data_IF_500203039435
#
_entry.id   IF_500203039435
#
_cell.length_a   1.000
_cell.length_b   1.000
_cell.length_c   1.000
_cell.angle_alpha   90.00
_cell.angle_beta   90.00
_cell.angle_gamma   90.00
#
_symmetry.space_group_name_H-M   'P 1'
#
loop_
_entity.id
_entity.type
_entity.pdbx_description
1 polymer ?
#
# COMPACT_ATOMS: atom_id res chain seq x y z
N UNK A 1 35.82 -59.55 -4.74
CA UNK A 1 36.78 -59.06 -4.03
C UNK A 1 37.46 -57.12 -3.99
N UNK A 2 37.09 -56.83 -3.10
CA UNK A 2 37.07 -55.41 -3.53
C UNK A 2 38.41 -54.76 -3.27
N UNK A 3 38.61 -53.63 -4.26
CA UNK A 3 39.77 -52.87 -3.73
C UNK A 3 39.54 -51.52 -2.71
N UNK A 4 40.44 -51.35 -1.44
CA UNK A 4 39.99 -50.50 -0.27
C UNK A 4 41.33 -49.32 -0.65
N UNK A 5 41.21 -48.34 0.01
CA UNK A 5 41.99 -47.29 0.27
C UNK A 5 41.75 -46.35 -0.96
N UNK A 6 41.21 -45.20 -1.01
CA UNK A 6 41.62 -43.76 -1.32
C UNK A 6 40.74 -43.23 -0.27
N UNK A 7 41.81 -42.38 0.25
CA UNK A 7 42.18 -41.62 1.20
C UNK A 7 41.83 -40.02 0.55
N UNK A 8 40.75 -39.79 1.00
CA UNK A 8 40.22 -38.21 0.88
C UNK A 8 40.70 -37.39 1.79
N UNK A 9 41.57 -36.31 1.92
CA UNK A 9 41.75 -35.39 3.09
C UNK A 9 41.69 -34.22 3.06
N UNK A 10 40.08 -34.31 3.73
CA UNK A 10 39.18 -32.83 4.19
C UNK A 10 39.92 -31.84 4.67
N UNK A 11 39.93 -30.58 4.09
CA UNK A 11 40.50 -28.95 4.34
C UNK A 11 39.56 -27.88 4.42
N UNK A 12 38.54 -28.15 5.66
CA UNK A 12 37.82 -26.96 6.24
C UNK A 12 38.02 -25.60 5.19
N UNK A 13 37.17 -24.80 4.89
CA UNK A 13 37.66 -23.93 4.74
C UNK A 13 36.57 -22.76 5.78
N UNK A 14 37.74 -22.29 6.51
CA UNK A 14 37.68 -21.55 7.62
C UNK A 14 36.84 -20.20 7.30
N UNK A 15 35.36 -20.03 8.27
CA UNK A 15 34.50 -19.13 8.16
C UNK A 15 35.59 -17.50 8.16
N UNK A 16 35.33 -16.53 7.46
CA UNK A 16 35.51 -15.60 7.50
C UNK A 16 33.88 -14.25 7.88
N UNK A 17 33.50 -14.68 9.30
CA UNK A 17 32.73 -13.35 9.68
C UNK A 17 32.93 -12.26 10.39
N UNK A 18 32.27 -11.23 9.06
CA UNK A 18 32.33 -10.32 9.23
C UNK A 18 32.08 -9.60 10.50
N UNK A 19 33.03 -8.68 11.63
CA UNK A 19 33.11 -8.01 12.75
C UNK A 19 33.29 -6.69 12.52
N UNK A 20 31.99 -5.72 12.03
CA UNK A 20 32.16 -4.80 12.23
C UNK A 20 31.67 -4.33 13.77
N UNK A 21 32.63 -3.49 14.13
CA UNK A 21 32.81 -3.12 15.70
C UNK A 21 32.26 -1.80 15.39
N UNK A 22 30.50 -1.31 15.81
CA UNK A 22 30.24 -0.21 15.52
C UNK A 22 30.89 0.63 17.49
N UNK A 23 32.11 1.51 17.21
CA UNK A 23 32.08 2.04 18.70
C UNK A 23 31.00 2.76 19.26
N UNK A 24 30.86 2.59 20.36
CA UNK A 24 30.17 3.80 21.15
C UNK A 24 31.20 4.55 21.66
N UNK A 25 30.76 5.94 21.44
CA UNK A 25 31.10 6.79 22.06
C UNK A 25 29.74 7.60 23.20
N UNK A 26 29.55 6.92 24.67
CA UNK A 26 28.47 8.15 25.45
C UNK A 26 29.83 8.24 26.83
N UNK A 27 29.80 9.63 26.73
CA UNK A 27 30.29 10.48 27.61
C UNK A 27 30.73 11.80 27.42
N UNK A 28 30.61 13.15 27.91
CA UNK A 28 29.12 12.95 28.90
C UNK A 28 29.25 14.93 29.14
N UNK A 29 28.35 14.98 29.56
CA UNK A 29 28.00 16.40 30.57
C UNK A 29 28.13 17.94 29.95
N UNK A 30 27.48 18.53 30.01
CA UNK A 30 26.95 20.45 30.80
C UNK A 30 27.80 21.40 30.10
N UNK A 31 27.08 22.14 29.90
CA UNK A 31 26.13 23.12 30.00
C UNK A 31 25.93 24.63 29.51
N UNK A 32 24.82 24.99 28.67
CA UNK A 32 24.84 26.46 28.95
C UNK A 32 23.32 26.75 28.50
N UNK A 33 22.83 27.35 29.63
CA UNK A 33 21.50 28.16 29.18
C UNK A 33 21.97 29.29 27.99
N UNK A 34 20.53 29.91 27.54
CA UNK A 34 20.88 31.12 27.06
C UNK A 34 18.87 31.26 26.65
N UNK A 35 17.78 32.12 27.74
CA UNK A 35 16.53 31.63 27.53
C UNK A 35 16.42 33.27 26.32
N UNK A 36 15.66 33.18 25.24
CA UNK A 36 14.69 34.92 24.97
C UNK A 36 13.57 34.45 24.49
N UNK A 37 12.58 34.33 25.53
CA UNK A 37 11.21 34.61 25.14
C UNK A 37 11.30 36.55 24.42
N UNK A 38 10.85 36.68 23.42
CA UNK A 38 10.44 37.84 22.70
C UNK A 38 8.86 37.74 22.87
N UNK A 39 7.93 38.55 23.96
CA UNK A 39 6.99 38.78 23.49
C UNK A 39 6.94 39.69 22.97
N UNK A 40 5.64 40.04 21.90
CA UNK A 40 5.33 41.37 21.58
C UNK A 40 3.69 41.83 21.50
N UNK A 41 3.43 42.72 21.85
CA UNK A 41 2.25 43.22 22.41
C UNK A 41 1.05 43.49 21.39
N UNK A 42 -0.26 43.66 21.72
CA UNK A 42 -1.28 43.93 21.29
C UNK A 42 -1.55 45.32 20.48
N UNK A 43 -1.83 45.48 19.23
CA UNK A 43 -3.17 46.71 19.42
C UNK A 43 -4.35 46.91 18.57
N UNK A 44 -5.35 46.78 19.80
CA UNK A 44 -6.50 46.65 18.98
C UNK A 44 -6.77 48.33 18.33
N UNK A 45 -7.60 48.28 17.28
CA UNK A 45 -8.88 49.42 16.75
C UNK A 45 -10.38 48.96 16.56
N UNK A 46 -11.14 48.73 16.68
CA UNK A 46 -12.81 48.80 16.66
C UNK A 46 -13.12 50.04 15.76
N UNK A 47 -14.27 50.32 15.13
CA UNK A 47 -15.23 50.32 14.68
C UNK A 47 -15.18 50.96 13.06
N UNK A 48 -16.27 50.78 12.36
CA UNK A 48 -17.64 51.26 12.68
C UNK A 48 -18.33 50.43 11.42
N UNK A 49 -20.02 50.81 11.75
CA UNK A 49 -21.23 50.11 11.14
C UNK A 49 -21.29 51.55 9.75
N UNK A 50 -21.68 50.87 8.68
CA UNK A 50 -22.81 52.25 7.89
C UNK A 50 -23.56 51.16 7.17
N UNK A 51 -24.95 51.46 7.51
CA UNK A 51 -25.99 50.68 7.00
C UNK A 51 -25.97 51.17 5.47
N UNK A 52 -26.58 50.00 4.30
CA UNK A 52 -27.25 50.34 3.27
C UNK A 52 -28.04 49.47 3.07
N UNK A 53 -29.62 49.60 3.38
CA UNK A 53 -31.03 48.77 2.61
C UNK A 53 -30.73 49.36 0.97
N UNK A 54 -31.13 48.98 0.24
CA UNK A 54 -32.76 48.54 -0.09
C UNK A 54 -32.99 47.12 -1.28
N UNK A 55 -33.73 46.00 -0.50
CA UNK A 55 -35.01 45.48 -1.18
C UNK A 55 -34.89 44.48 -2.64
N UNK A 56 -35.35 43.72 -2.19
CA UNK A 56 -35.84 43.16 -3.34
C UNK A 56 -35.68 41.34 -4.10
N UNK A 57 -36.82 40.78 -3.84
CA UNK A 57 -37.20 39.22 -4.11
C UNK A 57 -35.57 38.30 -4.63
N UNK A 58 -35.72 37.18 -4.41
CA UNK A 58 -35.32 35.38 -4.53
C UNK A 58 -35.85 34.80 -3.26
N UNK A 59 -36.59 33.71 -3.75
CA UNK A 59 -37.45 32.45 -3.56
C UNK A 59 -36.56 31.63 -3.44
N UNK A 60 -36.47 30.44 -2.17
CA UNK A 60 -36.12 29.56 -1.79
C UNK A 60 -34.76 29.18 -1.38
N UNK A 61 -35.18 28.88 -0.25
CA UNK A 61 -34.31 27.96 0.76
C UNK A 61 -34.44 26.59 0.29
N UNK A 62 -33.71 26.06 -0.46
CA UNK A 62 -33.79 24.82 -0.95
C UNK A 62 -32.86 24.13 0.52
N UNK A 63 -33.27 22.66 1.45
CA UNK A 63 -32.92 22.32 2.51
C UNK A 63 -31.56 22.14 2.27
N UNK A 64 -30.96 22.37 2.33
CA UNK A 64 -29.18 21.61 2.10
C UNK A 64 -29.20 20.30 3.26
N UNK A 65 -29.46 19.37 2.40
CA UNK A 65 -29.29 17.74 2.78
C UNK A 65 -27.80 17.99 2.27
N UNK A 66 -27.19 18.02 3.05
CA UNK A 66 -25.98 17.04 2.90
C UNK A 66 -25.72 15.90 3.06
N UNK A 67 -26.38 15.11 2.39
CA UNK A 67 -26.17 13.42 1.66
C UNK A 67 -25.00 12.88 1.50
N UNK A 68 -24.02 12.80 3.02
CA UNK A 68 -22.61 12.41 3.10
C UNK A 68 -23.58 10.62 2.42
N UNK A 69 -23.70 10.65 1.18
CA UNK A 69 -23.91 9.48 0.58
C UNK A 69 -22.45 8.98 -0.34
N UNK A 70 -21.27 8.12 -0.16
CA UNK A 70 -20.23 8.17 -0.46
C UNK A 70 -20.17 8.38 -1.81
N UNK A 71 -18.94 9.32 -2.78
CA UNK A 71 -19.20 9.47 -4.22
C UNK A 71 -19.11 7.62 -4.49
N UNK A 72 -19.47 7.20 -5.85
CA UNK A 72 -19.65 6.15 -6.35
C UNK A 72 -18.00 5.89 -7.42
N UNK A 73 -17.53 7.14 -7.58
CA UNK A 73 -16.74 7.97 -8.79
C UNK A 73 -16.02 7.30 -9.51
N UNK A 74 -15.25 6.45 -8.20
CA UNK A 74 -13.78 5.74 -8.16
C UNK A 74 -14.45 4.07 -7.76
N UNK A 75 -15.54 3.65 -8.13
CA UNK A 75 -15.70 2.07 -8.33
C UNK A 75 -15.24 1.70 -9.31
N UNK A 76 -14.66 0.52 -9.12
CA UNK A 76 -13.74 -0.54 -10.20
C UNK A 76 -15.42 -1.32 -10.56
N UNK A 77 -15.52 -1.47 -11.67
CA UNK A 77 -16.31 -2.71 -11.97
C UNK A 77 -15.52 -4.41 -11.95
N UNK A 78 -15.09 -4.34 -10.76
CA UNK A 78 -14.50 -6.16 -10.96
C UNK A 78 -14.85 -7.32 -11.95
N UNK A 79 -16.60 -6.83 -12.18
CA UNK A 79 -17.00 -7.88 -13.11
C UNK A 79 -16.28 -7.96 -14.13
N UNK A 80 -17.08 -6.78 -15.26
CA UNK A 80 -16.28 -6.17 -16.37
C UNK A 80 -14.46 -6.75 -16.28
N UNK A 81 -13.81 -5.90 -15.40
CA UNK A 81 -12.15 -6.67 -15.07
C UNK A 81 -11.82 -7.60 -15.05
N UNK A 82 -12.71 -8.64 -14.56
CA UNK A 82 -12.22 -10.15 -14.55
C UNK A 82 -13.11 -11.32 -15.95
N UNK A 83 -14.10 -10.33 -16.32
CA UNK A 83 -14.84 -10.87 -17.62
C UNK A 83 -13.97 -10.72 -18.56
N UNK A 84 -13.09 -9.67 -19.31
CA UNK A 84 -12.18 -9.02 -20.18
C UNK A 84 -11.06 -10.12 -20.54
N UNK A 85 -10.44 -10.46 -19.23
CA UNK A 85 -8.92 -11.63 -19.13
C UNK A 85 -9.04 -12.55 -19.10
N UNK A 86 -10.33 -13.01 -18.49
CA UNK A 86 -10.53 -13.98 -17.09
C UNK A 86 -9.83 -14.24 -16.10
N UNK A 87 -9.79 -13.00 -15.78
CA UNK A 87 -8.74 -12.76 -14.41
C UNK A 87 -8.25 -11.36 -15.10
N UNK A 88 -7.44 -11.10 -13.69
CA UNK A 88 -6.65 -9.29 -13.97
C UNK A 88 -5.48 -9.70 -13.04
N UNK A 89 -4.45 -9.27 -13.57
CA UNK A 89 -2.82 -9.39 -13.61
C UNK A 89 -2.36 -8.42 -13.07
N UNK A 90 -1.72 -8.18 -12.01
CA UNK A 90 -1.40 -6.56 -11.61
C UNK A 90 0.24 -6.82 -11.52
N UNK A 91 1.05 -6.30 -11.64
CA UNK A 91 2.64 -6.55 -11.96
C UNK A 91 3.41 -5.03 -11.23
N UNK A 92 4.38 -5.70 -10.35
CA UNK A 92 5.78 -3.98 -10.05
C UNK A 92 6.59 -4.87 -10.17
N UNK A 93 7.83 -4.31 -10.58
CA UNK A 93 9.14 -4.38 -10.54
C UNK A 93 9.99 -3.98 -8.52
N UNK A 94 10.56 -5.00 -8.25
CA UNK A 94 10.81 -4.20 -6.73
C UNK A 94 11.46 -5.84 -5.90
N UNK A 95 12.30 -5.60 -5.06
CA UNK A 95 12.96 -6.35 -4.60
C UNK A 95 12.09 -6.62 -3.27
N UNK A 96 11.90 -7.99 -2.22
CA UNK A 96 11.14 -8.28 -1.09
C UNK A 96 9.94 -7.54 -0.96
N UNK A 97 9.06 -7.62 -2.43
CA UNK A 97 7.48 -7.10 -2.54
C UNK A 97 7.10 -8.27 -3.51
N UNK A 98 5.73 -8.96 -3.44
CA UNK A 98 5.69 -9.37 -4.41
C UNK A 98 5.89 -8.81 -5.55
N UNK A 99 5.93 -9.16 -6.77
CA UNK A 99 6.08 -8.76 -8.02
C UNK A 99 4.54 -8.93 -9.11
N UNK A 100 3.97 -9.97 -8.87
CA UNK A 100 2.96 -10.75 -9.72
C UNK A 100 1.68 -10.73 -8.77
N UNK A 101 0.86 -9.96 -9.04
CA UNK A 101 -0.69 -10.22 -8.15
C UNK A 101 -1.66 -11.01 -9.03
N UNK A 102 -2.43 -11.74 -9.34
CA UNK A 102 -3.39 -12.60 -10.11
C UNK A 102 -4.98 -12.65 -9.11
N UNK A 103 -5.72 -11.57 -9.50
CA UNK A 103 -7.28 -11.51 -8.85
C UNK A 103 -8.01 -12.34 -9.97
N UNK A 104 -8.65 -13.31 -9.37
CA UNK A 104 -9.39 -14.38 -10.13
C UNK A 104 -10.91 -14.30 -9.61
N UNK A 105 -12.26 -14.68 -9.92
CA UNK A 105 -13.27 -15.44 -9.52
C UNK A 105 -12.97 -16.75 -8.91
N UNK A 106 -13.73 -17.11 -7.74
CA UNK A 106 -13.10 -18.37 -7.36
C UNK A 106 -13.90 -19.36 -8.33
N UNK A 107 -13.86 -20.35 -8.58
CA UNK A 107 -15.04 -21.10 -9.39
C UNK A 107 -15.83 -22.67 -8.30
N UNK A 108 -15.36 -22.20 -7.37
CA UNK A 108 -16.35 -22.79 -6.41
C UNK A 108 -16.90 -22.28 -5.50
N UNK A 109 -16.64 -20.84 -5.37
CA UNK A 109 -17.60 -19.60 -4.46
C UNK A 109 -18.22 -18.81 -5.07
N UNK A 110 -19.05 -17.63 -4.57
CA UNK A 110 -19.00 -16.68 -4.91
C UNK A 110 -18.25 -15.51 -4.73
N UNK A 111 -17.19 -15.73 -4.17
CA UNK A 111 -16.10 -14.51 -3.87
C UNK A 111 -14.63 -14.97 -5.14
N UNK A 112 -13.74 -14.43 -4.13
CA UNK A 112 -12.94 -14.56 -5.24
C UNK A 112 -11.30 -15.33 -4.71
N UNK A 113 -10.09 -15.10 -5.43
CA UNK A 113 -8.82 -15.46 -4.94
C UNK A 113 -7.93 -14.61 -5.39
N UNK A 114 -6.98 -14.44 -5.04
CA UNK A 114 -5.76 -13.60 -5.02
C UNK A 114 -4.41 -14.74 -5.15
N UNK A 115 -3.54 -14.74 -6.49
CA UNK A 115 -2.55 -15.48 -6.56
C UNK A 115 -1.26 -14.83 -6.66
N UNK A 116 -0.43 -14.53 -5.57
CA UNK A 116 0.82 -14.12 -5.25
C UNK A 116 2.09 -14.16 -5.48
N UNK A 117 2.42 -13.78 -6.13
CA UNK A 117 3.76 -14.30 -6.69
C UNK A 117 5.38 -13.27 -6.31
N UNK A 118 5.94 -14.19 -5.53
CA UNK A 118 7.43 -13.04 -5.40
C UNK A 118 8.68 -13.68 -6.37
N UNK A 119 9.63 -12.81 -6.68
CA UNK A 119 10.61 -12.90 -7.70
C UNK A 119 11.47 -14.82 -7.49
N UNK A 120 11.45 -14.61 -6.17
CA UNK A 120 12.08 -16.49 -6.10
C UNK A 120 11.49 -16.80 -4.96
N UNK A 121 10.35 -16.79 -5.06
CA UNK A 121 9.43 -18.10 -4.47
C UNK A 121 8.28 -18.39 -4.80
N UNK A 122 7.79 -19.87 -4.78
CA UNK A 122 6.14 -20.45 -5.13
C UNK A 122 5.35 -19.27 -4.85
N UNK A 123 4.34 -19.51 -6.20
CA UNK A 123 2.98 -18.71 -5.83
C UNK A 123 2.46 -19.41 -4.58
N UNK A 124 1.67 -18.55 -4.08
CA UNK A 124 0.20 -19.01 -2.79
C UNK A 124 -0.68 -18.52 -3.49
N UNK A 125 -1.86 -18.93 -3.50
CA UNK A 125 -3.23 -18.75 -3.62
C UNK A 125 -3.85 -18.71 -2.14
N UNK A 126 -4.50 -17.44 -2.17
CA UNK A 126 -5.53 -16.94 -0.82
C UNK A 126 -6.95 -16.20 -1.36
N UNK A 127 -8.09 -16.47 -0.53
CA UNK A 127 -9.04 -16.38 -0.51
C UNK A 127 -9.30 -14.82 -0.60
N UNK A 128 -10.18 -14.09 -1.00
CA UNK A 128 -10.39 -13.34 -1.28
C UNK A 128 -12.07 -12.72 -1.16
N UNK A 129 -12.28 -11.55 -0.30
CA UNK A 129 -13.78 -10.52 -0.70
C UNK A 129 -13.37 -9.79 -1.42
N UNK A 130 -14.49 -9.05 -1.74
CA UNK A 130 -14.47 -7.73 -2.35
C UNK A 130 -15.94 -7.14 -1.54
N UNK A 131 -15.68 -5.76 -1.65
CA UNK A 131 -16.92 -4.16 -1.40
C UNK A 131 -16.79 -3.39 -1.71
N UNK A 132 -17.68 -2.51 -1.59
CA UNK A 132 -17.61 -1.25 -2.20
C UNK A 132 -17.47 -0.52 -0.43
N UNK A 133 -16.36 0.92 -0.27
CA UNK A 133 -16.17 1.09 0.73
C UNK A 133 -16.64 2.92 0.61
N UNK A 134 -16.72 3.72 1.79
CA UNK A 134 -16.50 5.29 1.53
C UNK A 134 -15.34 5.48 1.03
N UNK A 135 -15.10 6.59 -0.18
CA UNK A 135 -14.26 6.87 -0.50
C UNK A 135 -13.03 6.69 0.11
N UNK A 136 -11.93 6.85 -0.27
CA UNK A 136 -10.60 6.63 0.50
C UNK A 136 -9.80 7.77 -0.05
N UNK A 137 -8.88 8.65 0.70
CA UNK A 137 -7.95 8.93 0.25
C UNK A 137 -6.26 8.48 0.20
N UNK A 138 -5.64 7.88 -0.31
CA UNK A 138 -4.62 7.40 -0.06
C UNK A 138 -3.15 7.87 -0.37
N UNK A 139 -2.08 7.08 0.00
CA UNK A 139 -0.63 7.87 -0.92
C UNK A 139 0.06 6.52 -1.22
N UNK A 140 0.48 6.80 -2.28
CA UNK A 140 0.78 5.24 -3.13
C UNK A 140 2.42 5.37 -3.51
N UNK A 141 3.20 4.57 -3.44
CA UNK A 141 4.19 4.50 -4.29
C UNK A 141 3.85 4.07 -5.82
N UNK A 142 4.05 5.12 -6.56
CA UNK A 142 3.87 5.46 -8.10
C UNK A 142 4.34 4.00 -8.67
N UNK A 143 4.01 3.11 -9.54
CA UNK A 143 4.72 1.99 -10.30
C UNK A 143 5.14 2.45 -11.32
N UNK A 144 4.60 3.66 -11.96
CA UNK A 144 5.20 4.50 -13.47
C UNK A 144 6.34 5.12 -13.28
N UNK A 145 7.00 5.56 -12.02
CA UNK A 145 7.80 6.65 -11.78
C UNK A 145 8.56 5.96 -10.43
N UNK A 146 9.61 5.14 -10.41
CA UNK A 146 10.46 4.52 -9.26
C UNK A 146 10.69 5.82 -8.26
N UNK A 147 10.39 5.16 -6.74
CA UNK A 147 10.56 6.31 -5.68
C UNK A 147 9.54 7.21 -5.85
N UNK A 148 8.61 7.50 -6.64
CA UNK A 148 7.85 8.64 -6.51
C UNK A 148 6.46 8.17 -5.84
N UNK A 149 6.01 9.19 -5.22
CA UNK A 149 4.42 9.38 -4.30
C UNK A 149 3.68 10.31 -4.89
N UNK A 150 2.45 9.49 -4.90
CA UNK A 150 1.10 10.26 -4.90
C UNK A 150 -0.08 10.02 -4.44
N UNK A 151 -0.87 10.86 -4.12
CA UNK A 151 -2.35 10.57 -3.72
C UNK A 151 -3.48 10.15 -4.35
N UNK A 152 -4.15 9.15 -4.32
CA UNK A 152 -4.90 8.38 -4.82
C UNK A 152 -6.62 8.51 -4.12
N UNK A 153 -7.60 8.13 -5.26
CA UNK A 153 -8.96 7.88 -4.65
C UNK A 153 -9.11 6.20 -4.45
N UNK A 154 -9.96 6.06 -3.91
CA UNK A 154 -10.52 4.66 -3.90
C UNK A 154 -11.41 4.44 -3.18
N UNK A 155 -12.35 3.28 -3.33
CA UNK A 155 -13.32 2.96 -2.57
C UNK A 155 -13.69 1.70 -3.16
N UNK A 156 -13.19 1.14 -4.14
CA UNK A 156 -13.06 -1.05 -4.43
C UNK A 156 -12.21 -1.89 -3.07
N UNK A 157 -12.51 -2.32 -2.39
CA UNK A 157 -11.66 -2.40 -1.00
C UNK A 157 -11.51 -3.69 -1.16
N UNK A 158 -10.28 -4.78 -1.24
CA UNK A 158 -9.90 -6.33 -1.28
C UNK A 158 -9.95 -6.74 -0.08
N UNK A 159 -10.21 -7.70 0.50
CA UNK A 159 -9.84 -7.85 2.14
C UNK A 159 -9.47 -9.73 1.69
N UNK A 160 -8.15 -9.84 2.18
CA UNK A 160 -7.19 -10.95 2.19
C UNK A 160 -7.67 -12.07 2.91
N UNK A 161 -7.93 -12.99 2.62
CA UNK A 161 -8.45 -14.10 3.53
C UNK A 161 -7.19 -15.18 3.91
N UNK A 162 -7.72 -16.73 4.33
CA UNK A 162 -6.86 -17.93 4.37
C UNK A 162 -6.58 -17.77 3.03
N UNK A 163 -5.43 -19.04 3.52
CA UNK A 163 -4.97 -19.47 1.89
C UNK A 163 -6.10 -20.77 1.47
N UNK A 164 -5.74 -21.26 0.18
CA UNK A 164 -6.90 -22.04 -0.24
C UNK A 164 -6.48 -23.35 0.02
N UNK A 165 -5.04 -23.76 -0.23
CA UNK A 165 -4.82 -25.05 0.31
C UNK A 165 -4.39 -25.06 1.77
N UNK A 166 -4.41 -26.35 2.40
CA UNK A 166 -3.72 -26.38 3.54
C UNK A 166 -2.07 -26.84 3.92
N UNK A 167 -1.45 -26.23 2.64
CA UNK A 167 -0.08 -26.65 2.56
C UNK A 167 0.60 -25.84 3.68
N UNK A 168 2.06 -26.10 3.69
CA UNK A 168 2.86 -24.88 4.36
C UNK A 168 3.36 -23.79 3.74
N UNK A 169 3.47 -22.76 4.22
CA UNK A 169 3.27 -21.63 3.32
C UNK A 169 4.65 -20.59 4.41
N UNK A 170 4.88 -19.55 3.48
CA UNK A 170 5.69 -18.91 4.29
C UNK A 170 5.55 -17.56 4.76
N UNK A 171 6.13 -17.37 6.04
CA UNK A 171 5.45 -16.43 6.55
C UNK A 171 5.41 -15.43 6.57
N UNK A 172 6.00 -14.85 5.37
CA UNK A 172 5.92 -13.40 4.51
C UNK A 172 4.40 -13.59 3.80
N UNK A 173 4.03 -14.61 3.04
CA UNK A 173 2.76 -14.41 3.17
C UNK A 173 1.37 -14.66 4.21
N UNK A 174 1.91 -15.50 4.91
CA UNK A 174 0.98 -15.34 6.09
C UNK A 174 0.21 -14.00 6.54
N UNK A 175 1.67 -12.99 6.47
CA UNK A 175 1.37 -11.64 7.19
C UNK A 175 0.43 -10.79 6.31
N UNK A 176 0.25 -11.55 4.82
CA UNK A 176 -1.00 -10.51 4.36
C UNK A 176 -2.50 -11.00 4.77
N UNK A 177 -3.01 -12.26 5.74
CA UNK A 177 -3.78 -12.72 5.88
C UNK A 177 -4.57 -11.64 6.92
N UNK A 178 -5.43 -10.65 6.01
CA UNK A 178 -6.30 -9.97 7.08
C UNK A 178 -5.85 -8.42 6.33
N UNK A 179 -5.15 -8.48 5.38
CA UNK A 179 -4.70 -7.13 4.84
C UNK A 179 -5.69 -6.57 3.70
N UNK A 180 -5.70 -5.29 3.71
CA UNK A 180 -6.75 -4.90 2.53
C UNK A 180 -5.46 -3.81 1.72
N UNK A 181 -6.46 -4.56 0.60
CA UNK A 181 -5.84 -4.11 -0.96
C UNK A 181 -7.27 -3.24 -1.29
N UNK A 182 -6.47 -1.92 -2.28
CA UNK A 182 -7.86 -1.08 -2.75
C UNK A 182 -7.54 -1.31 -4.48
N UNK A 183 -8.27 -1.37 -5.34
CA UNK A 183 -8.36 -1.05 -6.45
C UNK A 183 -9.06 0.58 -6.89
N UNK A 184 -8.06 1.04 -7.90
CA UNK A 184 -8.84 2.47 -8.46
C UNK A 184 -8.34 2.01 -10.28
N UNK A 185 -8.88 3.69 -10.69
CA UNK A 185 -8.62 3.54 -12.22
C UNK A 185 -7.07 4.92 -12.46
N UNK A 186 -6.34 4.26 -12.90
CA UNK A 186 -4.98 5.13 -12.90
C UNK A 186 -5.16 6.62 -14.16
N UNK A 187 -4.07 7.30 -14.10
CA UNK A 187 -3.96 7.97 -15.25
C UNK A 187 -4.33 7.71 -16.66
N UNK A 188 -4.00 6.19 -16.86
CA UNK A 188 -3.54 5.51 -18.04
C UNK A 188 -5.25 5.22 -18.59
N UNK A 189 -5.99 4.88 -17.30
CA UNK A 189 -7.14 4.30 -17.89
C UNK A 189 -7.40 3.17 -17.71
N UNK A 190 -6.01 2.51 -17.54
CA UNK A 190 -6.56 1.15 -16.33
C UNK A 190 -6.42 1.00 -15.51
N UNK A 191 -6.72 -0.64 -14.84
CA UNK A 191 -7.20 -0.92 -13.24
C UNK A 191 -5.06 -0.63 -12.12
N UNK A 192 -5.48 -0.16 -11.67
CA UNK A 192 -4.10 -0.55 -10.42
C UNK A 192 -4.40 -1.27 -9.49
N UNK A 193 -4.30 -1.65 -8.68
CA UNK A 193 -3.91 -2.69 -7.19
C UNK A 193 -3.46 -1.98 -6.71
N UNK A 194 -3.54 -1.17 -5.35
CA UNK A 194 -2.42 -1.14 -4.37
C UNK A 194 -2.35 -1.81 -3.13
N UNK A 195 -1.48 -2.36 -2.15
CA UNK A 195 -1.50 -3.29 -1.52
C UNK A 195 -0.21 -2.50 -0.03
N UNK A 196 -0.37 -2.41 1.08
CA UNK A 196 0.47 -2.10 2.21
C UNK A 196 2.17 -2.54 1.46
N UNK A 197 2.91 -2.09 1.92
CA UNK A 197 4.38 -1.65 1.54
C UNK A 197 5.05 -3.14 2.67
N UNK A 198 5.01 -4.42 1.68
CA UNK A 198 5.95 -5.27 2.28
C UNK A 198 7.59 -5.53 2.35
N UNK A 199 7.66 -4.91 1.43
CA UNK A 199 8.91 -4.93 0.92
C UNK A 199 10.35 -4.18 2.17
N UNK A 200 9.56 -3.58 3.30
CA UNK A 200 10.39 -3.22 4.49
C UNK A 200 11.60 -1.54 4.21
N UNK A 201 11.19 -1.20 3.49
CA UNK A 201 12.22 -0.38 2.19
C UNK A 201 11.71 1.14 2.79
N UNK A 202 11.07 1.09 3.93
CA UNK A 202 10.82 2.58 4.33
C UNK A 202 11.65 3.01 5.46
N UNK A 203 12.15 3.85 5.57
CA UNK A 203 12.63 4.79 7.15
C UNK A 203 12.13 5.37 7.91
N UNK A 204 10.88 5.98 7.56
CA UNK A 204 10.02 6.42 8.86
C UNK A 204 8.62 5.87 8.56
N UNK A 205 8.38 5.92 10.08
CA UNK A 205 6.78 5.62 10.19
C UNK A 205 5.60 6.10 9.57
N UNK A 206 5.80 7.07 9.28
CA UNK A 206 4.89 8.01 8.51
C UNK A 206 4.95 7.42 7.22
N UNK A 207 6.09 6.76 6.31
CA UNK A 207 6.13 6.35 5.37
C UNK A 207 5.79 4.78 5.44
N UNK A 208 5.44 4.54 6.45
CA UNK A 208 4.98 3.01 6.65
C UNK A 208 3.41 2.78 6.12
N UNK A 209 2.60 4.10 6.20
CA UNK A 209 1.47 3.96 5.68
C UNK A 209 1.35 4.24 4.47
N UNK A 210 2.51 4.61 3.62
CA UNK A 210 2.62 4.34 2.06
C UNK A 210 2.40 2.86 0.98
N UNK A 211 0.99 3.12 0.27
CA UNK A 211 0.88 1.53 -0.42
C UNK A 211 2.17 1.73 -1.51
N UNK A 212 2.02 0.19 -1.89
CA UNK A 212 2.49 -0.13 -3.02
C UNK A 212 1.63 -0.09 -4.00
N UNK A 213 1.53 0.19 -5.20
CA UNK A 213 0.66 0.29 -6.83
C UNK A 213 1.72 -0.58 -7.29
N UNK A 214 0.69 -1.74 -8.00
CA UNK A 214 1.00 -2.68 -9.40
C UNK A 214 -0.14 -2.42 -10.16
N UNK A 215 0.46 -2.57 -11.83
CA UNK A 215 -0.48 -1.68 -12.35
C UNK A 215 -1.06 -3.16 -13.29
N UNK A 216 -1.86 -3.13 -13.77
CA UNK A 216 -2.19 -4.26 -14.68
C UNK A 216 -1.48 -4.83 -16.16
N UNK A 217 -1.01 -5.79 -15.50
CA UNK A 217 -0.75 -6.30 -16.91
C UNK A 217 -1.39 -5.98 -18.34
N UNK A 218 -0.32 -5.74 -19.46
CA UNK A 218 -1.36 -6.12 -21.15
C UNK A 218 -1.65 -7.40 -21.14
N UNK A 219 -2.73 -7.53 -21.54
CA UNK A 219 -2.86 -9.45 -22.17
C UNK A 219 -1.62 -9.36 -22.76
N UNK A 220 -1.24 -10.72 -22.97
CA UNK A 220 -0.24 -11.27 -23.59
C UNK A 220 -0.60 -11.10 -25.14
N UNK A 221 -0.33 -11.06 -25.86
CA UNK A 221 -0.31 -10.95 -27.25
C UNK A 221 0.07 -12.49 -27.85
#
# INVERSE_FOLDING_TARGET
MAPLAVLILGLVIIGGYFYIAQQQTKRGLTESQQSAIKKVTSKQHASKSSAVKPSDMGESRGRSSQSTAGSQDYVVDVAKLLRERSGAVFTRQGVNAPTRIELQADPQTANYRLTIQYQHADAVTMKATIRNVATKTIKVFSADAAGQTRTVKCNTEIKVGSFTDEGSHSQTAANMIGDKFYLFYNAHGTVSLVTPNYAGNVETKADAAIMNEYVQASAAE
#
